data_IF_120945899487
#
_entry.id   IF_120945899487
#
_cell.length_a   1.000
_cell.length_b   1.000
_cell.length_c   1.000
_cell.angle_alpha   90.00
_cell.angle_beta   90.00
_cell.angle_gamma   90.00
#
_symmetry.space_group_name_H-M   'P 1'
#
loop_
_entity.id
_entity.type
_entity.pdbx_description
1 polymer ?
#
# COMPACT_ATOMS: atom_id res chain seq x y z
N UNK A 1 -1.69 -13.80 -8.98
CA UNK A 1 -1.30 -13.13 -7.18
C UNK A 1 0.12 -13.27 -7.06
N UNK A 2 0.82 -12.01 -6.89
CA UNK A 2 2.63 -12.33 -6.94
C UNK A 2 3.14 -12.85 -5.59
N UNK A 3 3.68 -13.81 -5.97
CA UNK A 3 4.18 -14.91 -4.89
C UNK A 3 5.59 -14.38 -4.07
N UNK A 4 6.11 -14.14 -3.59
CA UNK A 4 7.42 -13.28 -2.71
C UNK A 4 8.25 -14.42 -3.25
N UNK A 5 9.31 -13.74 -3.62
CA UNK A 5 10.76 -14.94 -3.06
C UNK A 5 11.24 -14.32 -2.74
N UNK A 6 12.52 -15.55 -2.17
CA UNK A 6 13.55 -15.32 -1.13
C UNK A 6 13.89 -14.28 -0.87
N UNK A 7 14.05 -13.31 -1.71
CA UNK A 7 14.31 -11.91 -1.58
C UNK A 7 13.35 -10.92 -1.18
N UNK A 8 12.44 -11.02 -1.86
CA UNK A 8 11.44 -10.23 -1.38
C UNK A 8 10.88 -10.40 0.47
N UNK A 9 10.75 -11.47 0.33
CA UNK A 9 10.65 -12.17 2.17
C UNK A 9 11.38 -11.76 2.74
N UNK A 10 12.71 -11.56 2.76
CA UNK A 10 13.97 -11.27 3.58
C UNK A 10 13.87 -9.71 3.64
N UNK A 11 13.45 -9.34 2.76
CA UNK A 11 13.59 -7.84 2.72
C UNK A 11 12.44 -7.57 3.81
N UNK A 12 11.02 -7.58 3.62
CA UNK A 12 10.02 -7.36 4.57
C UNK A 12 10.42 -8.07 6.13
N UNK A 13 11.05 -9.33 6.44
CA UNK A 13 11.21 -9.45 8.04
C UNK A 13 12.59 -8.85 7.95
N UNK A 14 13.58 -8.13 7.04
CA UNK A 14 14.39 -7.37 7.86
C UNK A 14 14.05 -5.83 7.95
N UNK A 15 12.86 -5.72 7.48
CA UNK A 15 11.97 -4.37 7.42
C UNK A 15 10.98 -4.38 8.73
N UNK A 16 10.87 -5.32 9.40
CA UNK A 16 9.89 -5.62 10.59
C UNK A 16 11.30 -5.46 11.96
N UNK A 17 12.28 -6.26 11.82
CA UNK A 17 13.62 -5.86 12.39
C UNK A 17 13.95 -4.78 12.94
N UNK A 18 14.36 -4.13 11.64
CA UNK A 18 14.61 -2.52 11.96
C UNK A 18 13.54 -1.62 12.55
N UNK A 19 12.09 -1.82 12.25
CA UNK A 19 11.03 -1.32 12.52
C UNK A 19 10.70 -1.56 13.98
N UNK A 20 11.33 -2.83 14.46
CA UNK A 20 11.29 -2.92 16.28
C UNK A 20 12.68 -2.34 17.11
N UNK A 21 13.36 -2.75 16.10
CA UNK A 21 14.21 -1.95 16.77
C UNK A 21 14.26 0.05 16.96
N UNK A 22 13.82 0.45 16.32
CA UNK A 22 13.42 1.93 16.00
C UNK A 22 12.23 2.41 17.13
N UNK A 23 10.90 1.49 17.32
CA UNK A 23 10.09 1.25 18.11
C UNK A 23 10.51 1.32 19.61
N UNK A 24 11.36 0.01 19.64
CA UNK A 24 11.78 -0.01 20.92
C UNK A 24 12.69 1.52 21.60
N UNK A 25 14.07 1.76 20.81
CA UNK A 25 14.88 3.23 20.64
C UNK A 25 13.46 4.36 21.06
N UNK A 26 12.24 4.59 20.15
CA UNK A 26 11.24 5.43 20.52
C UNK A 26 11.00 5.20 22.13
N UNK A 27 10.25 4.06 22.85
CA UNK A 27 10.25 3.77 23.96
C UNK A 27 10.87 4.10 24.73
N UNK A 28 12.01 3.87 24.36
CA UNK A 28 13.16 4.14 25.16
C UNK A 28 13.45 5.36 25.87
N UNK A 29 13.20 6.38 25.22
CA UNK A 29 13.45 7.63 24.90
C UNK A 29 14.71 7.92 24.35
N UNK A 30 15.20 7.14 23.62
CA UNK A 30 16.35 7.12 22.68
C UNK A 30 16.52 8.18 21.33
N UNK A 31 14.92 8.01 20.55
CA UNK A 31 14.07 8.45 19.87
C UNK A 31 13.60 9.75 19.78
N UNK A 32 13.25 11.26 20.00
CA UNK A 32 12.40 11.48 19.75
C UNK A 32 11.05 11.71 18.45
N UNK A 33 9.98 12.03 19.28
CA UNK A 33 8.82 12.14 18.55
C UNK A 33 9.50 12.64 16.85
N UNK A 34 9.96 13.43 16.71
CA UNK A 34 10.16 13.98 15.39
C UNK A 34 10.99 13.48 14.33
N UNK A 35 11.77 12.44 15.17
CA UNK A 35 13.10 11.41 14.39
C UNK A 35 12.52 10.17 14.14
N UNK A 36 11.32 9.82 15.19
CA UNK A 36 10.42 8.16 14.79
C UNK A 36 9.07 8.69 13.83
N UNK A 37 8.44 10.19 14.00
CA UNK A 37 7.62 10.31 13.08
C UNK A 37 7.60 10.02 11.45
N UNK A 38 8.85 10.25 10.84
CA UNK A 38 8.75 9.66 9.53
C UNK A 38 8.93 8.38 9.29
N UNK A 39 9.86 7.48 9.75
CA UNK A 39 10.01 6.21 10.28
C UNK A 39 8.43 5.47 10.62
N UNK A 40 7.74 5.63 11.62
CA UNK A 40 6.19 5.37 11.40
C UNK A 40 5.87 4.96 10.55
N UNK A 41 5.99 6.47 9.80
CA UNK A 41 4.68 6.70 8.57
C UNK A 41 5.39 5.92 7.83
N UNK A 42 6.42 5.98 7.14
CA UNK A 42 7.15 4.65 6.36
C UNK A 42 6.62 3.13 6.43
N UNK A 43 6.25 3.17 7.42
CA UNK A 43 5.77 2.00 7.97
C UNK A 43 3.97 2.09 8.34
N UNK A 44 3.80 2.58 8.14
CA UNK A 44 1.80 2.82 7.61
C UNK A 44 1.54 3.38 9.05
N UNK A 45 2.21 3.29 10.06
CA UNK A 45 1.71 3.84 11.66
C UNK A 45 1.46 5.18 11.70
N UNK A 46 0.17 5.76 11.57
CA UNK A 46 -0.15 6.93 11.90
C UNK A 46 -0.73 7.35 13.19
N UNK A 47 -0.39 7.83 13.98
CA UNK A 47 -0.31 8.65 14.98
C UNK A 47 -2.12 9.57 15.14
N UNK A 48 -2.94 9.18 15.27
CA UNK A 48 -3.77 10.73 15.09
C UNK A 48 -4.24 11.21 16.53
N UNK A 49 -4.93 11.43 16.77
CA UNK A 49 -5.47 12.52 17.95
C UNK A 49 -5.86 11.46 19.29
N UNK A 50 -6.91 10.47 18.80
CA UNK A 50 -7.17 9.61 19.75
C UNK A 50 -6.47 8.05 19.87
N UNK A 51 -6.31 7.48 18.76
CA UNK A 51 -4.97 6.33 18.66
C UNK A 51 -4.38 5.95 17.28
N UNK A 52 -3.52 5.08 17.60
CA UNK A 52 -2.59 5.14 16.36
C UNK A 52 -3.64 3.95 14.96
N UNK A 53 -3.40 4.36 13.84
CA UNK A 53 -4.45 3.70 12.50
C UNK A 53 -2.49 3.07 11.99
N UNK A 54 -2.50 1.81 11.73
CA UNK A 54 -2.10 0.70 11.40
C UNK A 54 -2.78 0.72 9.70
N UNK A 55 -1.54 1.43 8.68
CA UNK A 55 -2.32 1.00 7.31
C UNK A 55 -1.66 -0.20 6.18
N UNK A 56 -2.18 -1.41 6.45
CA UNK A 56 -1.97 -2.72 5.45
C UNK A 56 -1.66 -2.31 3.76
N UNK A 57 -0.99 -2.68 3.49
CA UNK A 57 -0.61 -2.67 1.74
C UNK A 57 -1.47 -4.03 1.12
N UNK A 58 -2.31 -3.68 0.42
CA UNK A 58 -3.13 -4.32 -0.35
C UNK A 58 -2.65 -4.17 -2.06
N UNK A 59 -1.71 -4.91 -2.32
CA UNK A 59 -1.56 -4.13 -4.02
C UNK A 59 -2.68 -4.40 -4.87
N UNK A 60 -3.31 -3.36 -5.62
CA UNK A 60 -4.43 -3.20 -6.51
C UNK A 60 -5.21 -4.12 -6.13
N UNK A 61 -5.22 -4.40 -5.08
CA UNK A 61 -7.03 -4.68 -4.51
C UNK A 61 -7.08 -6.34 -3.78
N UNK A 62 -5.71 -6.95 -4.32
CA UNK A 62 -5.74 -8.35 -4.30
C UNK A 62 -5.50 -8.84 -3.11
N UNK A 63 -6.16 -10.01 -3.09
CA UNK A 63 -6.37 -10.62 -1.50
C UNK A 63 -6.59 -12.26 -1.67
N UNK A 64 -5.44 -13.04 -0.92
CA UNK A 64 -6.11 -14.31 -0.91
C UNK A 64 -6.65 -14.24 0.27
N UNK A 65 -7.63 -15.76 0.22
CA UNK A 65 -8.03 -15.92 1.56
C UNK A 65 -7.56 -16.43 3.09
N UNK A 66 -6.01 -16.73 2.73
CA UNK A 66 -4.79 -16.56 3.80
C UNK A 66 -4.57 -15.53 4.73
N UNK A 67 -4.21 -14.53 3.03
CA UNK A 67 -4.14 -13.13 3.86
C UNK A 67 -5.13 -12.53 4.92
N UNK A 68 -6.20 -12.67 4.32
CA UNK A 68 -7.63 -12.18 4.59
C UNK A 68 -8.25 -12.68 5.98
N UNK A 69 -7.90 -13.75 6.44
CA UNK A 69 -7.57 -14.85 7.63
C UNK A 69 -6.70 -14.40 8.50
N UNK A 70 -5.55 -13.39 7.79
CA UNK A 70 -4.74 -13.53 8.84
C UNK A 70 -4.88 -11.61 9.30
N UNK A 71 -5.59 -11.06 8.36
CA UNK A 71 -5.81 -9.26 8.95
C UNK A 71 -7.19 -9.43 10.10
N UNK A 72 -8.05 -11.16 9.76
CA UNK A 72 -8.99 -11.11 10.97
C UNK A 72 -8.39 -11.42 12.20
N UNK A 73 -7.24 -12.26 12.05
CA UNK A 73 -6.79 -12.40 13.58
C UNK A 73 -6.25 -11.26 14.22
N UNK A 74 -5.39 -10.43 12.92
CA UNK A 74 -5.04 -8.46 13.61
C UNK A 74 -6.23 -8.14 14.20
N UNK A 75 -7.12 -8.13 13.33
CA UNK A 75 -8.75 -7.32 14.01
C UNK A 75 -9.20 -7.84 15.55
N UNK A 76 -9.01 -8.97 15.89
CA UNK A 76 -9.48 -10.11 16.96
C UNK A 76 -8.14 -8.83 18.19
N UNK A 77 -7.20 -9.59 18.04
CA UNK A 77 -5.71 -9.73 18.87
C UNK A 77 -5.61 -7.83 18.95
N UNK A 78 -5.49 -7.17 18.36
CA UNK A 78 -4.57 -6.07 17.89
C UNK A 78 -5.51 -5.14 17.97
N UNK A 79 -6.87 -5.22 17.94
CA UNK A 79 -7.27 -4.03 17.42
C UNK A 79 -8.90 -4.02 18.31
N UNK A 80 -10.28 -3.70 17.65
CA UNK A 80 -11.34 -3.66 18.30
C UNK A 80 -12.80 -4.87 17.21
N UNK A 81 -12.24 -6.04 16.87
CA UNK A 81 -12.67 -7.22 16.01
C UNK A 81 -12.86 -6.31 14.61
N UNK A 82 -12.84 -5.20 14.58
CA UNK A 82 -12.81 -5.00 12.68
C UNK A 82 -11.65 -4.30 12.25
N UNK A 83 -11.62 -4.36 10.82
CA UNK A 83 -11.17 -3.72 10.10
C UNK A 83 -11.77 -2.33 8.86
N UNK A 84 -10.91 -1.48 8.78
CA UNK A 84 -11.30 -0.82 7.57
C UNK A 84 -10.87 -0.97 6.07
N UNK A 85 -11.68 -0.92 4.68
CA UNK A 85 -11.23 -1.13 3.73
C UNK A 85 -11.10 0.29 3.47
N UNK A 86 -9.86 0.85 2.89
CA UNK A 86 -10.01 1.88 2.41
C UNK A 86 -10.41 2.27 0.57
N UNK A 87 -10.83 3.58 0.32
CA UNK A 87 -10.93 3.97 -1.25
C UNK A 87 -9.39 3.78 -2.12
N UNK A 88 -8.36 3.32 -0.83
CA UNK A 88 -7.41 3.03 -2.65
C UNK A 88 -6.81 1.36 -1.82
N UNK A 89 -8.08 0.71 -1.84
CA UNK A 89 -8.28 -0.67 -1.53
C UNK A 89 -7.16 -1.87 -0.59
N UNK A 90 -6.44 -0.54 0.64
CA UNK A 90 -5.75 -0.97 0.95
C UNK A 90 -6.60 -1.42 2.48
N UNK A 91 -6.26 -2.05 3.57
CA UNK A 91 -6.68 -2.37 4.94
C UNK A 91 -6.09 -1.65 6.14
N UNK A 92 -7.18 -1.01 6.80
CA UNK A 92 -6.87 -0.05 7.97
C UNK A 92 -7.51 -0.98 9.35
N UNK A 93 -6.72 -0.51 10.60
CA UNK A 93 -6.86 -0.85 11.53
C UNK A 93 -6.30 0.53 12.58
N UNK A 94 -7.24 1.08 13.27
CA UNK A 94 -7.38 2.26 14.53
C UNK A 94 -7.25 2.35 15.60
N UNK A 95 -6.84 0.72 16.40
CA UNK A 95 -6.67 0.93 17.67
C UNK A 95 -5.63 0.11 18.43
N UNK A 96 -4.21 -0.35 17.34
CA UNK A 96 -3.57 -0.79 17.37
C UNK A 96 -2.57 0.22 18.52
N UNK A 97 -2.46 -0.97 19.62
CA UNK A 97 -1.26 0.35 20.58
C UNK A 97 0.62 -0.09 19.66
N UNK A 98 1.13 1.21 20.00
CA UNK A 98 2.41 1.61 19.23
C UNK A 98 3.79 0.17 19.47
N UNK A 99 3.40 -0.38 20.48
CA UNK A 99 4.00 -0.95 21.03
C UNK A 99 4.21 -2.56 20.46
N UNK A 100 2.84 -3.07 19.84
CA UNK A 100 2.47 -4.41 19.36
C UNK A 100 2.76 -3.92 17.92
N UNK A 101 2.86 -3.10 17.46
CA UNK A 101 2.51 -2.76 15.77
C UNK A 101 4.17 -3.85 14.76
N UNK A 102 5.40 -3.65 15.75
CA UNK A 102 6.15 -4.87 15.31
C UNK A 102 5.90 -5.91 15.16
N UNK A 103 4.75 -6.57 16.25
CA UNK A 103 4.45 -7.80 16.30
C UNK A 103 3.44 -8.26 15.37
N UNK A 104 2.53 -7.47 15.23
CA UNK A 104 1.72 -6.98 13.97
C UNK A 104 1.94 -7.26 12.82
N UNK A 105 3.22 -6.58 12.34
CA UNK A 105 3.96 -6.61 11.23
C UNK A 105 4.70 -8.05 11.03
N UNK A 106 5.46 -8.58 12.31
CA UNK A 106 5.78 -9.94 11.90
C UNK A 106 5.17 -11.19 11.64
N UNK A 107 3.96 -11.04 12.28
CA UNK A 107 2.28 -12.15 11.74
C UNK A 107 1.87 -11.37 10.32
N UNK A 108 1.93 -10.41 9.92
CA UNK A 108 1.73 -9.85 8.67
C UNK A 108 2.65 -10.17 7.65
N UNK A 109 3.70 -10.44 7.79
CA UNK A 109 4.88 -10.96 7.43
C UNK A 109 5.11 -12.33 6.62
N UNK A 110 4.26 -13.23 7.79
CA UNK A 110 4.14 -14.65 7.55
C UNK A 110 2.85 -15.38 6.54
N UNK A 111 2.53 -14.23 6.16
CA UNK A 111 1.71 -13.93 4.86
C UNK A 111 1.75 -13.33 4.16
N UNK A 112 3.07 -12.58 3.80
CA UNK A 112 3.81 -12.33 2.67
C UNK A 112 3.30 -10.62 2.39
N UNK A 113 2.47 -10.12 3.50
CA UNK A 113 2.28 -9.07 3.72
C UNK A 113 2.87 -7.71 4.63
N UNK A 114 2.77 -6.50 4.48
CA UNK A 114 3.82 -5.29 4.78
C UNK A 114 2.57 -4.34 5.03
N UNK A 115 3.06 -2.88 5.46
CA UNK A 115 2.65 -1.57 5.70
C UNK A 115 3.61 -0.74 5.22
N UNK A 116 4.87 -1.10 4.23
CA UNK A 116 5.67 -0.33 4.00
C UNK A 116 5.36 0.66 2.47
N UNK A 117 5.41 2.12 2.82
CA UNK A 117 4.95 2.79 1.65
C UNK A 117 3.54 3.21 1.82
N UNK A 118 3.06 3.03 2.84
CA UNK A 118 1.38 3.36 2.98
C UNK A 118 0.81 4.71 3.45
N UNK A 119 1.44 5.14 3.98
CA UNK A 119 1.82 6.69 4.86
C UNK A 119 2.98 7.54 4.38
N UNK A 120 3.12 8.98 4.88
CA UNK A 120 4.40 9.47 4.98
C UNK A 120 4.36 9.93 3.30
N UNK A 121 4.94 10.97 2.91
CA UNK A 121 5.31 11.84 1.62
C UNK A 121 6.25 10.91 0.93
N UNK A 122 5.87 9.77 0.39
CA UNK A 122 6.31 8.92 -0.51
C UNK A 122 5.10 8.19 -1.78
N UNK A 123 5.28 7.23 -2.24
CA UNK A 123 4.15 6.90 -3.00
C UNK A 123 3.04 5.80 -2.26
N UNK A 124 1.78 5.91 -2.92
CA UNK A 124 0.85 4.90 -2.37
C UNK A 124 0.42 3.79 -3.18
N UNK A 125 -0.62 3.24 -2.40
CA UNK A 125 -0.80 2.05 -3.18
C UNK A 125 -1.02 2.40 -4.60
N UNK A 126 -0.89 1.43 -5.21
CA UNK A 126 -0.88 1.30 -6.72
C UNK A 126 -2.32 0.69 -7.25
N UNK A 127 -3.57 1.44 -7.59
CA UNK A 127 -4.79 0.79 -7.84
C UNK A 127 -5.27 0.47 -8.98
N UNK A 128 -6.35 -0.47 -8.89
CA UNK A 128 -7.09 -1.11 -10.39
C UNK A 128 -7.95 -1.29 -10.34
N UNK A 129 -8.71 -1.69 -10.96
CA UNK A 129 -10.32 -2.29 -11.69
C UNK A 129 -10.26 -3.07 -10.69
N UNK A 130 -11.33 -3.00 -9.84
CA UNK A 130 -11.21 -4.45 -8.51
C UNK A 130 -12.47 -5.38 -9.49
N UNK A 131 -12.23 -5.75 -10.88
CA UNK A 131 -13.01 -6.67 -11.72
C UNK A 131 -11.70 -6.80 -12.67
N UNK A 132 -10.39 -6.72 -12.43
CA UNK A 132 -9.46 -6.91 -13.28
C UNK A 132 -9.18 -8.16 -13.58
N UNK A 133 -8.83 -8.32 -14.75
CA UNK A 133 -8.42 -10.32 -15.22
C UNK A 133 -9.71 -10.61 -15.35
N UNK A 134 -11.20 -10.05 -15.48
CA UNK A 134 -12.29 -10.87 -15.53
C UNK A 134 -13.73 -9.84 -16.55
N UNK A 135 -13.42 -8.73 -16.36
CA UNK A 135 -14.46 -7.71 -16.88
C UNK A 135 -14.55 -8.16 -17.88
N UNK A 136 -15.89 -7.89 -18.33
CA UNK A 136 -15.92 -8.64 -19.94
C UNK A 136 -15.72 -7.62 -21.01
N UNK A 137 -15.55 -6.00 -20.60
CA UNK A 137 -15.41 -4.93 -21.03
C UNK A 137 -13.74 -4.28 -21.00
N UNK A 138 -12.86 -5.36 -20.58
CA UNK A 138 -11.63 -5.01 -20.19
C UNK A 138 -10.85 -5.04 -21.27
N UNK A 139 -10.08 -4.17 -21.71
CA UNK A 139 -9.46 -3.97 -22.79
C UNK A 139 -7.85 -4.64 -22.70
N UNK A 140 -7.39 -4.73 -21.48
CA UNK A 140 -6.37 -5.43 -21.00
C UNK A 140 -6.42 -5.70 -19.60
N UNK A 141 -6.00 -6.91 -18.79
CA UNK A 141 -6.00 -7.27 -18.09
C UNK A 141 -5.01 -6.14 -17.37
N UNK A 142 -4.54 -5.21 -16.42
CA UNK A 142 -4.25 -4.12 -15.64
C UNK A 142 -2.61 -4.35 -14.66
N UNK A 143 -3.00 -5.86 -14.40
CA UNK A 143 -2.59 -5.87 -12.99
C UNK A 143 -1.23 -6.50 -12.99
N UNK A 144 -0.23 -7.07 -14.25
CA UNK A 144 1.02 -7.26 -14.39
C UNK A 144 1.49 -5.08 -14.46
N UNK A 145 0.95 -4.46 -15.40
CA UNK A 145 1.48 -2.88 -15.10
C UNK A 145 1.77 -2.60 -13.93
N UNK A 146 0.43 -2.71 -12.84
CA UNK A 146 0.50 -2.51 -11.58
C UNK A 146 1.51 -3.09 -10.74
N UNK A 147 1.45 -4.34 -10.91
CA UNK A 147 2.51 -5.62 -10.48
C UNK A 147 4.62 -4.58 -10.90
N UNK A 148 4.41 -4.34 -11.66
CA UNK A 148 5.79 -3.98 -12.22
C UNK A 148 6.13 -2.67 -12.21
N UNK A 149 5.03 -1.68 -11.63
CA UNK A 149 5.33 -0.68 -11.10
C UNK A 149 5.48 -0.55 -9.21
N UNK A 150 4.56 -1.16 -9.01
CA UNK A 150 4.94 -1.68 -7.74
C UNK A 150 6.19 -2.16 -7.19
N UNK A 151 6.91 -3.12 -7.90
CA UNK A 151 8.01 -3.70 -7.81
C UNK A 151 8.98 -2.28 -8.18
N UNK A 152 8.95 -1.39 -8.66
CA UNK A 152 10.03 -0.64 -9.07
C UNK A 152 10.01 0.67 -8.20
N UNK A 153 8.76 0.90 -7.89
CA UNK A 153 8.40 1.97 -6.80
C UNK A 153 8.63 1.90 -4.92
N UNK A 154 8.58 0.03 -4.56
CA UNK A 154 8.67 -0.35 -3.71
C UNK A 154 10.45 -0.35 -3.12
N UNK A 155 10.53 0.18 -1.99
CA UNK A 155 11.97 0.31 -2.02
C UNK A 155 13.10 1.35 -2.78
N UNK A 156 12.81 1.81 -3.83
CA UNK A 156 13.39 2.48 -4.34
C UNK A 156 13.80 4.15 -4.18
N UNK A 157 14.84 4.29 -3.85
CA UNK A 157 14.99 5.59 -2.92
C UNK A 157 14.53 6.88 -3.82
N UNK A 158 14.45 7.04 -4.76
CA UNK A 158 13.92 8.18 -5.39
C UNK A 158 12.26 8.33 -5.02
N UNK A 159 11.77 7.34 -4.25
CA UNK A 159 10.44 6.95 -3.92
C UNK A 159 9.83 7.19 -2.43
N UNK A 160 11.23 7.33 -1.82
CA UNK A 160 10.80 7.40 -0.51
C UNK A 160 10.79 8.62 0.34
N UNK A 161 10.93 9.55 -0.05
CA UNK A 161 11.37 11.16 -0.02
C UNK A 161 10.83 12.24 -0.90
N UNK A 162 9.27 12.06 -1.19
CA UNK A 162 8.73 12.76 -2.07
C UNK A 162 8.49 14.10 -1.55
N UNK A 163 7.93 15.08 -2.40
CA UNK A 163 7.55 16.34 -1.88
C UNK A 163 6.16 16.07 -0.62
N UNK A 164 5.53 15.69 -1.58
CA UNK A 164 4.05 14.87 -1.22
C UNK A 164 3.77 13.43 -1.35
N UNK A 165 2.58 13.01 -0.92
CA UNK A 165 2.14 11.62 -1.20
C UNK A 165 1.87 12.01 -2.89
N UNK A 166 2.25 10.59 -3.34
CA UNK A 166 1.78 10.19 -4.95
C UNK A 166 1.39 9.02 -4.83
N UNK A 167 -0.02 9.01 -6.09
CA UNK A 167 -1.01 7.88 -6.00
C UNK A 167 -0.56 7.85 -7.43
N UNK A 168 -0.56 6.59 -8.11
CA UNK A 168 -0.63 5.99 -9.34
C UNK A 168 -2.28 5.27 -9.19
N UNK A 169 -3.16 4.95 -10.62
CA UNK A 169 -3.76 4.22 -10.73
C UNK A 169 -3.96 3.91 -12.19
N UNK A 170 -4.29 2.54 -12.40
CA UNK A 170 -4.14 2.13 -13.92
C UNK A 170 -5.74 1.48 -13.93
N UNK A 171 -6.55 1.99 -15.26
CA UNK A 171 -7.68 1.34 -15.91
C UNK A 171 -7.10 0.22 -16.73
N UNK A 172 -7.95 -0.63 -16.72
CA UNK A 172 -8.07 -1.78 -17.75
C UNK A 172 -9.26 -2.19 -18.23
N UNK A 173 -10.79 -1.10 -18.63
CA UNK A 173 -11.72 -1.63 -18.47
C UNK A 173 -11.84 0.21 -19.56
N UNK A 174 -13.18 -0.25 -20.90
CA UNK A 174 -13.42 0.74 -21.32
C UNK A 174 -14.22 2.12 -20.66
N UNK A 175 -14.64 1.77 -18.75
CA UNK A 175 -15.12 2.45 -18.00
C UNK A 175 -13.82 2.59 -17.47
N UNK A 176 -14.21 3.86 -16.88
CA UNK A 176 -13.02 4.24 -15.56
C UNK A 176 -13.81 3.93 -14.30
N UNK A 177 -13.70 3.00 -13.77
CA UNK A 177 -13.24 2.15 -12.08
C UNK A 177 -12.53 2.44 -11.32
N UNK A 178 -11.26 2.39 -12.04
CA UNK A 178 -10.12 2.73 -10.95
C UNK A 178 -9.92 4.24 -10.59
N UNK A 179 -10.89 4.93 -10.99
CA UNK A 179 -10.78 6.66 -10.89
C UNK A 179 -9.92 7.22 -11.14
N UNK A 180 -8.91 7.06 -12.36
CA UNK A 180 -7.62 7.40 -12.76
C UNK A 180 -7.11 8.99 -12.89
N UNK A 181 -8.28 9.46 -13.02
CA UNK A 181 -8.61 10.76 -13.08
C UNK A 181 -7.93 11.44 -11.82
N UNK A 182 -8.67 11.37 -11.02
CA UNK A 182 -7.88 11.75 -9.31
C UNK A 182 -6.79 11.56 -8.51
N UNK A 183 -6.00 10.62 -9.79
CA UNK A 183 -4.44 10.73 -9.31
C UNK A 183 -3.37 11.52 -9.72
N UNK A 184 -2.11 11.42 -8.75
CA UNK A 184 -1.15 12.08 -9.06
C UNK A 184 -0.48 11.57 -11.03
N UNK A 185 -0.74 9.92 -10.65
CA UNK A 185 -0.71 9.60 -11.87
C UNK A 185 -1.65 8.30 -12.36
N UNK A 186 -2.44 8.71 -13.60
CA UNK A 186 -3.11 7.96 -14.46
C UNK A 186 -3.01 7.27 -15.26
N UNK A 187 -3.24 5.64 -15.63
CA UNK A 187 -2.76 4.90 -16.91
C UNK A 187 -4.09 4.82 -17.31
N UNK A 188 -4.52 4.94 -18.71
CA UNK A 188 -5.57 4.47 -19.49
C UNK A 188 -5.37 4.27 -20.99
N UNK A 189 -5.41 2.40 -21.09
CA UNK A 189 -5.43 1.43 -22.15
C UNK A 189 -5.63 1.97 -23.16
N UNK A 190 -5.07 2.41 -24.40
CA UNK A 190 -5.43 2.52 -25.87
C UNK A 190 -5.22 1.68 -26.84
N UNK A 191 -5.99 1.56 -27.81
CA UNK A 191 -4.93 0.82 -29.31
C UNK A 191 -5.15 1.69 -30.37
N UNK A 192 -4.09 1.54 -31.29
CA UNK A 192 -3.66 2.04 -32.13
C UNK A 192 -4.57 1.42 -33.03
N UNK A 193 -4.25 2.13 -34.74
CA UNK A 193 -5.36 1.74 -35.75
C UNK A 193 -4.39 0.26 -36.21
N UNK A 194 -3.43 0.04 -35.92
CA UNK A 194 -3.06 -1.42 -35.78
C UNK A 194 -3.08 -2.24 -34.69
N UNK A 195 -3.86 -2.38 -33.86
CA UNK A 195 -4.49 -3.07 -32.43
C UNK A 195 -2.65 -3.01 -31.73
N UNK A 196 -1.95 -1.91 -31.61
CA UNK A 196 -0.88 -1.97 -31.14
C UNK A 196 -1.31 -0.93 -29.37
N UNK A 197 -1.11 -1.77 -27.97
CA UNK A 197 -1.47 -1.51 -27.41
C UNK A 197 -0.06 -0.44 -26.54
N UNK A 198 -0.89 1.26 -26.05
CA UNK A 198 -0.11 2.15 -25.89
C UNK A 198 -1.17 2.99 -24.61
N UNK A 199 -0.70 3.50 -23.81
CA UNK A 199 -1.12 4.06 -22.89
C UNK A 199 -1.36 5.62 -23.40
N UNK A 200 -2.56 6.26 -22.79
CA UNK A 200 -2.59 7.19 -22.47
C UNK A 200 -2.37 7.77 -20.89
N UNK A 201 -1.61 8.75 -20.72
CA UNK A 201 -0.92 9.45 -19.61
C UNK A 201 -1.85 10.92 -18.89
N UNK A 202 -2.57 10.24 -17.66
CA UNK A 202 -3.23 11.56 -17.03
C UNK A 202 -1.90 12.39 -16.16
N UNK A 203 -1.46 13.56 -15.85
CA UNK A 203 -0.73 13.96 -14.85
C UNK A 203 -2.04 14.84 -13.78
N UNK A 204 -1.19 15.03 -12.63
CA UNK A 204 -1.63 15.68 -11.65
C UNK A 204 -2.92 16.15 -11.17
N UNK A 205 -3.71 15.00 -11.05
CA UNK A 205 -5.53 15.02 -10.44
C UNK A 205 -5.58 14.74 -8.62
N UNK A 206 -6.30 14.96 -8.28
CA UNK A 206 -6.22 15.01 -7.42
C UNK A 206 -8.00 16.14 -6.95
N UNK A 207 -8.24 15.54 -5.53
CA UNK A 207 -9.52 16.28 -4.99
C UNK A 207 -9.03 16.84 -3.36
N UNK A 208 -7.77 16.68 -2.95
CA UNK A 208 -7.53 17.85 -2.00
C UNK A 208 -7.98 19.60 -2.34
N UNK A 209 -7.86 20.06 -0.90
CA UNK A 209 -7.68 21.40 -0.86
C UNK A 209 -6.77 21.92 -1.28
N UNK A 210 -6.15 22.81 -2.31
CA UNK A 210 -5.12 23.38 -2.98
C UNK A 210 -4.68 24.44 -2.05
#
# INVERSE_FOLDING_TARGET
>A
MYVYDDYDQKIIEDRVKQFRDQTRRYLAGELSEEEFRPLRLQNGLYVQRFAPMLRVAVPYGQLTSRQARMMAKIARDYDKGYAHISTRQNVQFNWPALEDVPDILAELATVQMHAIQTSGNCLRNVTTDQFAGVAADELVDPRPWCEIVRQWTTFHPEFAYLPRKFKIAINGSTSDRAAIEVHDIGLEPLCNEAGELGFRVLVGGGLGRT
#
